data_IF_797542662191
#
_entry.id   IF_797542662191
#
_cell.length_a   1.000
_cell.length_b   1.000
_cell.length_c   1.000
_cell.angle_alpha   90.00
_cell.angle_beta   90.00
_cell.angle_gamma   90.00
#
_symmetry.space_group_name_H-M   'P 1'
#
loop_
_entity.id
_entity.type
_entity.pdbx_description
1 polymer ?
#
# COMPACT_ATOMS: atom_id res chain seq x y z
N UNK A 1 17.57 -15.97 -0.83
CA UNK A 1 16.76 -14.43 0.54
C UNK A 1 17.61 -13.74 0.39
N UNK A 2 18.45 -13.38 -0.78
CA UNK A 2 20.01 -11.75 -0.38
C UNK A 2 19.11 -10.76 -0.54
N UNK A 3 18.18 -10.38 -1.21
CA UNK A 3 17.63 -8.80 -0.98
C UNK A 3 16.61 -8.13 0.02
N UNK A 4 16.92 -8.59 1.13
CA UNK A 4 16.28 -7.80 2.51
C UNK A 4 14.57 -7.62 2.41
N UNK A 5 13.79 -7.73 0.37
CA UNK A 5 13.02 -7.35 0.62
C UNK A 5 11.96 -8.60 0.77
N UNK A 6 11.89 -9.51 1.59
CA UNK A 6 10.90 -10.42 2.24
C UNK A 6 11.36 -10.17 3.92
N UNK A 7 10.07 -10.13 4.68
CA UNK A 7 10.24 -10.03 6.18
C UNK A 7 8.56 -11.15 6.67
N UNK A 8 9.90 -12.24 7.45
CA UNK A 8 9.35 -13.32 7.81
C UNK A 8 8.47 -13.21 9.73
N UNK A 9 7.21 -12.99 9.51
CA UNK A 9 6.89 -12.95 11.17
C UNK A 9 5.52 -13.98 11.19
N UNK A 10 5.41 -14.60 12.67
CA UNK A 10 4.08 -15.48 12.82
C UNK A 10 4.66 -17.26 12.00
N UNK A 11 3.47 -18.22 12.06
CA UNK A 11 3.14 -18.99 11.69
C UNK A 11 2.32 -19.00 10.34
N UNK A 12 1.23 -19.37 10.49
CA UNK A 12 0.00 -19.33 10.14
C UNK A 12 -0.61 -18.26 9.38
N UNK A 13 -0.80 -17.08 10.68
CA UNK A 13 -1.13 -15.96 11.08
C UNK A 13 -0.43 -15.02 10.85
N UNK A 14 -0.49 -13.33 10.36
CA UNK A 14 0.54 -12.28 10.79
C UNK A 14 -0.11 -11.69 12.23
N UNK A 15 0.94 -11.50 13.10
CA UNK A 15 0.51 -10.73 14.23
C UNK A 15 0.50 -9.77 14.10
N UNK A 16 -0.60 -8.48 13.69
CA UNK A 16 -0.29 -7.93 13.32
C UNK A 16 0.49 -6.76 13.81
N UNK A 17 0.18 -6.50 15.31
CA UNK A 17 0.61 -5.43 16.25
C UNK A 17 2.51 -5.67 15.96
N UNK A 18 2.47 -6.80 16.32
CA UNK A 18 3.76 -7.40 15.85
C UNK A 18 4.89 -6.93 14.75
N UNK A 19 4.36 -7.42 13.23
CA UNK A 19 4.76 -6.84 11.94
C UNK A 19 4.62 -5.46 11.82
N UNK A 20 3.71 -4.80 12.40
CA UNK A 20 3.38 -3.65 12.58
C UNK A 20 4.40 -2.79 12.86
N UNK A 21 4.85 -2.75 14.40
CA UNK A 21 6.20 -2.67 14.97
C UNK A 21 7.42 -3.03 14.00
N UNK A 22 7.72 -4.19 13.67
CA UNK A 22 8.65 -4.39 12.74
C UNK A 22 8.57 -3.33 11.64
N UNK A 23 7.95 -2.90 11.21
CA UNK A 23 8.00 -2.55 9.68
C UNK A 23 8.15 -0.80 10.18
N UNK A 24 7.01 -0.63 11.27
CA UNK A 24 7.81 0.89 11.82
C UNK A 24 9.01 1.48 12.45
N UNK A 25 10.17 0.08 13.09
CA UNK A 25 11.21 0.42 13.35
C UNK A 25 12.42 0.41 12.07
N UNK A 26 11.72 0.29 10.99
CA UNK A 26 12.50 0.21 9.28
C UNK A 26 12.58 1.74 8.93
N UNK A 27 12.02 2.71 9.62
CA UNK A 27 11.27 3.77 9.26
C UNK A 27 11.97 4.98 10.47
N UNK A 28 12.39 4.13 11.15
CA UNK A 28 12.57 5.04 12.73
C UNK A 28 13.58 6.73 12.53
N UNK A 29 13.17 7.32 13.04
CA UNK A 29 13.72 9.04 12.61
C UNK A 29 13.47 9.87 10.78
N UNK A 30 12.55 9.01 10.51
CA UNK A 30 11.93 9.43 9.64
C UNK A 30 10.59 10.32 9.63
N UNK A 31 10.51 11.23 8.86
CA UNK A 31 9.45 12.44 9.33
C UNK A 31 8.00 11.60 8.81
N UNK A 32 7.14 11.06 9.24
CA UNK A 32 5.96 9.87 8.77
C UNK A 32 4.78 11.19 8.77
N UNK A 33 4.67 11.77 7.61
CA UNK A 33 2.84 12.47 7.22
C UNK A 33 2.10 11.86 7.31
N UNK A 34 1.93 10.67 7.12
CA UNK A 34 0.62 9.38 7.62
C UNK A 34 0.51 8.77 7.34
N UNK A 35 0.05 7.40 7.86
CA UNK A 35 -0.29 5.56 7.44
C UNK A 35 -1.52 6.10 6.70
N UNK A 36 -1.00 5.31 5.42
CA UNK A 36 -2.34 4.87 4.34
C UNK A 36 -2.66 3.53 4.57
N UNK A 37 -3.75 3.42 4.99
CA UNK A 37 -4.39 2.21 4.96
C UNK A 37 -5.99 1.33 4.26
N UNK A 38 -6.20 0.48 3.68
CA UNK A 38 -7.39 0.36 3.36
C UNK A 38 -8.17 -0.27 4.18
N UNK A 39 -9.94 0.03 4.12
CA UNK A 39 -10.86 0.19 5.19
C UNK A 39 -10.67 -1.13 5.84
N UNK A 40 -10.70 -1.81 4.90
CA UNK A 40 -10.99 -3.68 4.91
C UNK A 40 -9.89 -3.77 6.14
N UNK A 41 -11.11 -4.48 7.58
CA UNK A 41 -10.42 -4.64 8.32
C UNK A 41 -9.99 -3.17 9.45
N UNK A 42 -10.53 -2.48 9.81
CA UNK A 42 -9.70 -0.93 9.67
C UNK A 42 -10.15 -1.24 11.47
N UNK A 43 -10.83 -2.10 12.25
CA UNK A 43 -10.81 -2.27 13.25
C UNK A 43 -9.82 -2.65 14.19
N UNK A 44 -9.37 -3.88 13.44
CA UNK A 44 -8.26 -4.95 13.65
C UNK A 44 -7.14 -3.99 13.68
N UNK A 45 -6.64 -3.11 12.60
CA UNK A 45 -5.55 -2.77 11.83
C UNK A 45 -5.66 -1.30 12.95
N UNK A 46 -6.53 -0.11 13.76
CA UNK A 46 -6.53 0.95 14.77
C UNK A 46 -5.96 -0.38 15.96
N UNK A 47 -6.45 -1.49 16.29
CA UNK A 47 -6.11 -1.85 17.52
C UNK A 47 -4.74 -2.31 17.57
N UNK A 48 -4.59 -2.48 16.54
CA UNK A 48 -2.92 -3.12 15.88
C UNK A 48 -1.66 -1.30 16.29
N UNK A 49 -2.18 -0.61 15.71
CA UNK A 49 -1.49 0.93 15.72
C UNK A 49 -1.64 1.04 17.01
N UNK A 50 -2.50 1.11 17.77
CA UNK A 50 -2.74 1.36 19.17
C UNK A 50 -1.38 0.81 19.81
N UNK A 51 -1.62 -0.44 20.19
CA UNK A 51 -0.86 -1.43 20.83
C UNK A 51 0.62 -1.13 20.64
N UNK A 52 0.69 -0.67 19.19
CA UNK A 52 2.70 -0.66 18.59
C UNK A 52 2.91 0.88 19.22
N UNK A 53 2.41 1.29 19.92
CA UNK A 53 2.45 2.59 19.89
C UNK A 53 2.91 4.12 19.21
N UNK A 54 2.09 3.36 17.48
CA UNK A 54 2.17 4.49 16.73
C UNK A 54 1.79 5.92 16.46
N UNK A 55 2.40 7.15 16.81
CA UNK A 55 1.56 8.04 16.65
C UNK A 55 1.58 8.72 14.78
N UNK A 56 1.01 8.15 14.41
CA UNK A 56 1.14 8.98 12.87
C UNK A 56 -0.81 9.48 12.26
N UNK A 57 -0.62 10.36 12.14
CA UNK A 57 -1.93 10.72 11.05
C UNK A 57 -2.83 9.10 9.99
N UNK A 58 -3.53 8.99 10.28
CA UNK A 58 -4.32 7.27 9.59
C UNK A 58 -5.34 8.30 8.41
N UNK A 59 -5.05 7.88 7.37
CA UNK A 59 -5.59 7.99 6.25
C UNK A 59 -6.22 6.70 5.70
N UNK A 60 -7.77 6.53 5.71
CA UNK A 60 -8.58 5.45 5.51
C UNK A 60 -8.36 5.56 3.87
N UNK A 61 -8.07 4.56 3.34
CA UNK A 61 -8.40 4.72 1.85
C UNK A 61 -9.90 3.57 1.09
N UNK A 62 -10.25 3.68 0.54
CA UNK A 62 -10.90 2.52 -0.05
C UNK A 62 -10.19 2.04 -1.79
N UNK A 63 -10.14 0.72 -2.44
CA UNK A 63 -10.44 0.29 -3.55
C UNK A 63 -11.23 0.56 -4.82
N UNK A 64 -12.78 1.24 -4.40
CA UNK A 64 -13.22 1.79 -5.03
C UNK A 64 -13.34 3.06 -5.91
N UNK A 65 -13.76 3.16 -6.96
CA UNK A 65 -14.24 4.05 -7.74
C UNK A 65 -13.91 5.79 -7.03
N UNK A 66 -14.44 5.61 -5.97
CA UNK A 66 -14.52 6.81 -5.41
C UNK A 66 -12.85 7.72 -5.17
N UNK A 67 -12.14 6.82 -4.52
CA UNK A 67 -10.90 7.25 -3.98
C UNK A 67 -9.54 6.37 -4.94
N UNK A 68 -9.96 5.50 -5.99
CA UNK A 68 -9.40 5.03 -6.75
C UNK A 68 -8.75 5.77 -8.55
N UNK A 69 -10.27 6.73 -8.12
CA UNK A 69 -10.19 7.79 -9.56
C UNK A 69 -9.21 8.61 -9.14
N UNK A 70 -9.17 9.46 -8.18
CA UNK A 70 -8.02 10.38 -7.46
C UNK A 70 -6.44 9.88 -7.70
N UNK A 71 -6.81 8.54 -7.20
CA UNK A 71 -5.29 7.73 -6.79
C UNK A 71 -4.35 7.84 -8.26
N UNK A 72 -5.43 7.57 -9.33
CA UNK A 72 -4.58 7.32 -10.60
C UNK A 72 -4.21 8.34 -11.28
N UNK A 73 -5.61 9.37 -10.99
CA UNK A 73 -5.07 10.24 -11.71
C UNK A 73 -3.65 11.38 -11.07
N UNK A 74 -4.03 11.21 -9.69
CA UNK A 74 -2.73 12.17 -8.94
C UNK A 74 -1.09 11.10 -9.77
N UNK A 75 -1.23 9.89 -9.84
CA UNK A 75 0.08 8.89 -10.12
C UNK A 75 0.25 9.39 -11.01
N UNK A 76 -0.77 9.15 -11.99
CA UNK A 76 -0.15 9.78 -13.30
C UNK A 76 0.02 11.19 -13.86
N UNK A 77 -0.11 12.14 -13.21
CA UNK A 77 0.46 12.91 -12.95
C UNK A 77 2.24 13.55 -12.36
N UNK A 78 2.21 12.90 -11.72
CA UNK A 78 3.41 12.69 -11.08
C UNK A 78 4.45 12.11 -11.05
N UNK A 79 3.82 10.66 -11.67
CA UNK A 79 4.90 9.83 -12.99
C UNK A 79 5.29 10.79 -14.02
N UNK A 80 4.32 11.21 -15.18
CA UNK A 80 4.69 12.41 -16.02
C UNK A 80 5.85 13.38 -15.73
N UNK A 81 5.16 14.26 -14.80
CA UNK A 81 6.37 15.13 -14.15
C UNK A 81 7.39 14.36 -13.63
N UNK A 82 7.80 13.50 -13.67
CA UNK A 82 9.23 12.09 -12.57
C UNK A 82 9.38 12.88 -11.50
N UNK A 83 8.37 13.25 -10.84
CA UNK A 83 7.73 13.07 -9.34
C UNK A 83 8.26 11.48 -8.46
N UNK A 84 7.40 10.72 -9.36
CA UNK A 84 7.84 9.40 -8.45
C UNK A 84 9.27 8.31 -8.94
N UNK A 85 9.54 8.76 -7.65
CA UNK A 85 11.39 7.92 -7.38
C UNK A 85 10.84 6.38 -6.31
N UNK A 86 11.65 5.18 -6.88
CA UNK A 86 11.70 4.19 -6.05
C UNK A 86 12.55 3.62 -6.03
N UNK A 87 13.50 3.19 -5.22
CA UNK A 87 14.78 2.24 -5.46
C UNK A 87 14.16 0.98 -6.24
N UNK A 88 14.97 -0.21 -6.75
CA UNK A 88 14.68 -1.02 -7.96
C UNK A 88 14.39 -1.88 -6.51
N UNK A 89 13.12 -2.25 -6.55
CA UNK A 89 12.23 -3.37 -6.30
C UNK A 89 11.47 -4.66 -6.90
N UNK A 90 12.01 -5.75 -6.74
CA UNK A 90 11.26 -7.05 -7.55
C UNK A 90 9.82 -7.12 -7.56
N UNK A 91 9.41 -6.30 -5.73
CA UNK A 91 8.35 -6.86 -5.69
C UNK A 91 7.00 -5.25 -6.34
N UNK A 92 8.05 -4.14 -6.51
CA UNK A 92 7.33 -3.15 -6.97
C UNK A 92 7.16 -3.47 -8.45
N UNK A 93 8.21 -4.05 -9.32
CA UNK A 93 8.03 -3.92 -10.69
C UNK A 93 6.92 -5.41 -10.99
N UNK A 94 6.55 -6.57 -10.40
CA UNK A 94 5.79 -7.39 -10.15
C UNK A 94 4.34 -7.14 -10.06
N UNK A 95 4.29 -5.76 -8.66
CA UNK A 95 3.21 -5.48 -8.28
C UNK A 95 2.45 -4.79 -9.85
N UNK A 96 3.31 -3.70 -10.20
CA UNK A 96 3.04 -2.77 -11.29
C UNK A 96 2.71 -3.55 -12.92
N UNK A 97 3.45 -4.67 -13.11
CA UNK A 97 3.33 -5.06 -14.24
C UNK A 97 2.02 -6.56 -14.21
N UNK A 98 1.81 -6.13 -12.90
CA UNK A 98 -0.22 -7.10 -13.00
C UNK A 98 -1.58 -6.07 -12.38
N UNK A 99 -0.88 -4.94 -12.29
CA UNK A 99 -1.87 -3.74 -12.40
C UNK A 99 -2.81 -3.19 -14.00
N UNK A 100 -3.87 -3.34 -13.47
CA UNK A 100 -4.93 -2.36 -14.69
C UNK A 100 -5.73 -1.39 -14.09
N UNK A 101 -6.04 -0.50 -14.96
CA UNK A 101 -7.14 0.41 -14.41
C UNK A 101 -8.10 -0.45 -14.88
N UNK A 102 -9.13 -0.37 -14.32
CA UNK A 102 -10.66 -0.45 -14.95
C UNK A 102 -11.32 1.03 -15.14
N UNK A 103 -12.42 1.17 -15.55
CA UNK A 103 -12.83 2.48 -16.40
C UNK A 103 -14.22 2.19 -15.68
N UNK A 104 -15.30 2.84 -15.23
CA UNK A 104 -16.67 2.76 -15.06
C UNK A 104 -17.44 3.45 -16.09
N UNK A 105 -18.79 3.71 -16.59
CA UNK A 105 -19.07 4.10 -17.26
C UNK A 105 -19.09 5.60 -17.37
N UNK A 106 -19.17 6.81 -15.93
CA UNK A 106 -18.78 7.98 -15.65
C UNK A 106 -17.38 8.28 -16.08
N UNK A 107 -16.72 7.14 -16.62
CA UNK A 107 -14.79 7.53 -17.05
C UNK A 107 -14.03 7.67 -15.58
N UNK A 108 -14.60 7.01 -13.98
CA UNK A 108 -13.45 6.80 -13.39
C UNK A 108 -12.96 6.18 -13.41
N UNK A 109 -11.29 6.08 -12.86
CA UNK A 109 -10.91 5.14 -13.12
C UNK A 109 -10.63 4.35 -11.52
N UNK A 110 -10.23 3.10 -11.73
CA UNK A 110 -9.46 2.44 -10.19
C UNK A 110 -8.32 1.34 -10.81
N UNK A 111 -7.54 1.04 -9.85
CA UNK A 111 -6.91 -0.22 -9.66
C UNK A 111 -7.37 -1.60 -9.74
N UNK A 112 -6.55 -2.32 -10.59
CA UNK A 112 -7.05 -3.62 -10.58
C UNK A 112 -6.01 -4.79 -11.08
N UNK A 113 -6.68 -5.88 -10.93
CA UNK A 113 -5.71 -6.98 -10.84
C UNK A 113 -5.93 -7.04 -12.36
N UNK A 114 -4.64 -7.36 -13.03
CA UNK A 114 -4.60 -8.19 -14.54
C UNK A 114 -5.32 -9.72 -14.63
N UNK A 115 -5.23 -10.43 -13.91
CA UNK A 115 -5.58 -12.16 -13.84
C UNK A 115 -5.48 -11.94 -11.83
N UNK A 116 -5.97 -13.59 -12.06
CA UNK A 116 -6.88 -14.13 -10.70
C UNK A 116 -5.54 -14.05 -9.74
N UNK A 117 -4.13 -14.38 -9.91
CA UNK A 117 -3.25 -14.41 -8.91
C UNK A 117 -2.63 -13.27 -8.86
N UNK A 118 -2.81 -12.23 -9.68
CA UNK A 118 -2.40 -11.32 -9.49
C UNK A 118 -2.14 -10.47 -8.06
N UNK A 119 -1.02 -9.67 -8.40
CA UNK A 119 -0.74 -8.92 -6.83
C UNK A 119 -0.30 -7.52 -6.77
N UNK A 120 -0.95 -7.01 -6.59
CA UNK A 120 -0.88 -5.41 -6.59
C UNK A 120 -0.86 -4.75 -5.72
N UNK A 121 -0.97 -5.36 -4.27
CA UNK A 121 -1.04 -4.47 -3.19
C UNK A 121 -0.05 -3.72 -2.88
N UNK A 122 1.00 -3.85 -3.36
CA UNK A 122 2.20 -3.17 -3.07
C UNK A 122 2.32 -1.88 -3.94
N UNK A 123 2.04 -1.90 -5.60
CA UNK A 123 1.63 -0.91 -6.50
C UNK A 123 0.66 0.22 -5.65
N UNK A 124 -0.75 -0.10 -4.74
CA UNK A 124 -1.78 0.44 -4.21
C UNK A 124 -1.34 1.04 -3.45
N UNK A 125 -0.35 0.79 -2.18
CA UNK A 125 0.29 1.11 -1.41
C UNK A 125 1.85 2.24 -1.39
N UNK A 126 1.85 2.27 -2.66
CA UNK A 126 3.10 3.03 -2.92
C UNK A 126 2.82 4.56 -3.14
#
# INVERSE_FOLDING_TARGET
QARGELATIGAKTVPVAEWLGAVWRKIEGQNVAALCADRYKSAELGEAIQRAGIAAPLIWRGFGWKDGAEDIERFRRAAFDGQVKCVESLLMRSAISEAVCLRDPAGNAKLAKGRSLGRIDAAAAA
#
